data_IF_066517828273
#
_entry.id   IF_066517828273
#
_cell.length_a   1.000
_cell.length_b   1.000
_cell.length_c   1.000
_cell.angle_alpha   90.00
_cell.angle_beta   90.00
_cell.angle_gamma   90.00
#
_symmetry.space_group_name_H-M   'P 1'
#
loop_
_entity.id
_entity.type
_entity.pdbx_description
1 polymer ?
#
# COMPACT_ATOMS: atom_id res chain seq x y z
N UNK A 1 3.75 -34.30 10.80
CA UNK A 1 2.30 -34.05 9.52
C UNK A 1 1.46 -32.88 10.17
N UNK A 2 0.91 -33.12 11.43
CA UNK A 2 -0.30 -32.29 11.98
C UNK A 2 0.06 -30.80 11.60
N UNK A 3 1.24 -30.50 12.70
CA UNK A 3 1.76 -28.91 12.23
C UNK A 3 1.92 -28.48 10.44
N UNK A 4 2.05 -29.22 9.83
CA UNK A 4 1.85 -28.53 8.25
C UNK A 4 0.59 -28.47 8.40
N UNK A 5 -0.55 -29.38 8.17
CA UNK A 5 -1.86 -29.59 8.00
C UNK A 5 -2.15 -27.92 8.48
N UNK A 6 -1.60 -27.77 9.97
CA UNK A 6 -2.46 -26.84 10.82
C UNK A 6 -2.38 -24.94 10.14
N UNK A 7 -0.72 -25.06 9.56
CA UNK A 7 -0.76 -24.13 8.47
C UNK A 7 -0.93 -24.03 7.25
N UNK A 8 -1.86 -24.64 6.51
CA UNK A 8 -2.63 -25.18 5.37
C UNK A 8 -3.85 -24.23 5.58
N UNK A 9 -4.75 -25.29 6.67
CA UNK A 9 -5.55 -24.67 7.42
C UNK A 9 -5.92 -23.52 7.61
N UNK A 10 -5.06 -22.98 8.56
CA UNK A 10 -4.52 -21.45 9.40
C UNK A 10 -3.68 -20.42 8.00
N UNK A 11 -4.17 -19.41 7.90
CA UNK A 11 -3.36 -18.49 7.01
C UNK A 11 -1.77 -18.56 7.63
N UNK A 12 -1.00 -18.86 6.87
CA UNK A 12 -0.13 -19.20 6.79
C UNK A 12 0.85 -17.81 7.04
N UNK A 13 1.90 -17.52 8.30
CA UNK A 13 2.02 -15.93 8.20
C UNK A 13 3.03 -15.48 6.59
N UNK A 14 3.68 -16.28 6.02
CA UNK A 14 3.38 -15.60 5.09
C UNK A 14 2.58 -15.18 3.54
N UNK A 15 1.34 -15.75 4.36
CA UNK A 15 -0.17 -15.16 2.85
C UNK A 15 -0.66 -14.11 4.12
N UNK A 16 -0.33 -14.47 5.20
CA UNK A 16 -0.83 -13.15 6.14
C UNK A 16 -0.24 -11.72 5.75
N UNK A 17 1.65 -11.40 5.46
CA UNK A 17 2.07 -10.81 5.10
C UNK A 17 1.60 -10.06 3.54
N UNK A 18 1.22 -10.80 2.48
CA UNK A 18 0.62 -10.12 1.42
C UNK A 18 -0.83 -10.09 1.55
N UNK A 19 -1.43 -10.49 2.37
CA UNK A 19 -2.52 -10.17 2.92
C UNK A 19 -2.35 -8.60 3.72
N UNK A 20 -1.82 -8.22 4.07
CA UNK A 20 -1.53 -7.14 4.96
C UNK A 20 -1.15 -5.98 3.64
N UNK A 21 -0.58 -6.43 3.01
CA UNK A 21 -0.34 -5.49 1.35
C UNK A 21 -0.96 -5.23 0.78
N UNK A 22 -1.63 -6.46 0.26
CA UNK A 22 -3.41 -5.69 -0.70
C UNK A 22 -4.05 -5.01 0.16
N UNK A 23 -3.73 -4.89 2.21
CA UNK A 23 -5.07 -4.11 2.67
C UNK A 23 -4.50 -2.71 2.58
N UNK A 24 -3.32 -2.78 2.76
CA UNK A 24 -2.74 -1.39 2.86
C UNK A 24 -2.80 -0.90 1.42
N UNK A 25 -3.13 -1.59 0.23
CA UNK A 25 -3.09 -0.71 -1.47
C UNK A 25 -4.39 -0.96 -1.68
N UNK A 26 -5.80 -1.25 -0.33
CA UNK A 26 -6.70 -1.13 -0.69
C UNK A 26 -7.58 -2.29 -1.94
N UNK A 27 -6.93 -3.20 -2.31
CA UNK A 27 -7.26 -4.44 -3.08
C UNK A 27 -7.35 -5.83 -2.42
N UNK A 28 -7.44 -5.86 -1.38
CA UNK A 28 -8.23 -7.29 -0.25
C UNK A 28 -9.54 -7.19 -0.85
N UNK A 29 -9.70 -8.31 -0.64
CA UNK A 29 -11.53 -8.51 -1.07
C UNK A 29 -12.12 -8.44 0.77
N UNK A 30 -13.25 -8.54 1.26
CA UNK A 30 -13.89 -8.88 2.55
C UNK A 30 -13.39 -9.78 2.93
N UNK A 31 -13.38 -11.30 2.29
CA UNK A 31 -12.93 -12.51 2.96
C UNK A 31 -11.87 -12.51 3.14
N UNK A 32 -10.28 -12.11 2.52
CA UNK A 32 -9.24 -12.00 2.56
C UNK A 32 -8.95 -11.18 3.93
N UNK A 33 -10.10 -10.23 4.14
CA UNK A 33 -9.53 -9.38 4.80
C UNK A 33 -10.02 -9.77 6.50
N UNK A 34 -11.29 -9.98 6.67
CA UNK A 34 -11.74 -11.22 7.71
C UNK A 34 -10.36 -12.68 7.92
N UNK A 35 -10.12 -13.30 7.06
CA UNK A 35 -9.14 -14.33 7.48
C UNK A 35 -7.80 -13.79 8.31
N UNK A 36 -7.52 -12.61 7.74
CA UNK A 36 -6.49 -11.79 7.71
C UNK A 36 -6.89 -11.43 9.58
N UNK A 37 -7.73 -10.77 9.62
CA UNK A 37 -7.92 -10.29 11.07
C UNK A 37 -7.72 -11.49 12.00
N UNK A 38 -8.31 -12.12 12.26
CA UNK A 38 -8.42 -13.62 12.79
C UNK A 38 -6.68 -14.04 12.72
N UNK A 39 -6.06 -13.71 11.83
CA UNK A 39 -4.55 -14.27 11.75
C UNK A 39 -4.01 -13.56 12.48
N UNK A 40 -4.08 -11.82 12.62
CA UNK A 40 -3.49 -10.90 13.75
C UNK A 40 -4.21 -10.95 15.21
N UNK A 41 -5.22 -11.36 15.44
CA UNK A 41 -5.83 -11.89 16.88
C UNK A 41 -4.79 -12.91 17.75
N UNK A 42 -4.36 -13.96 17.22
CA UNK A 42 -3.35 -15.07 17.15
C UNK A 42 -2.14 -15.08 17.05
N UNK A 43 -1.57 -14.36 16.34
CA UNK A 43 0.22 -14.41 15.51
C UNK A 43 0.55 -12.88 16.48
N UNK A 44 1.69 -12.61 17.43
CA UNK A 44 2.04 -11.88 18.45
C UNK A 44 2.94 -11.01 17.07
N UNK A 45 3.79 -11.68 16.27
CA UNK A 45 4.83 -11.58 15.31
C UNK A 45 3.76 -10.34 13.87
N UNK A 46 3.19 -11.25 13.31
CA UNK A 46 2.28 -10.45 12.53
C UNK A 46 1.50 -9.22 13.14
N UNK A 47 0.90 -9.05 13.78
CA UNK A 47 0.60 -8.41 14.33
C UNK A 47 1.45 -7.06 14.56
N UNK A 48 2.72 -7.59 15.16
CA UNK A 48 3.89 -6.38 15.98
C UNK A 48 4.32 -6.04 14.02
N UNK A 49 4.60 -6.68 12.97
CA UNK A 49 4.95 -6.57 12.02
C UNK A 49 3.74 -5.45 11.18
N UNK A 50 2.29 -5.94 11.44
CA UNK A 50 1.45 -4.48 10.78
C UNK A 50 1.51 -3.84 11.41
N UNK A 51 1.49 -3.04 12.70
CA UNK A 51 2.12 -2.12 13.37
C UNK A 51 3.05 -1.29 12.68
N UNK A 52 4.09 -1.67 12.33
CA UNK A 52 5.26 -1.77 11.60
C UNK A 52 4.95 -0.75 10.02
N UNK A 53 4.13 -2.11 9.13
CA UNK A 53 3.83 -1.49 8.53
C UNK A 53 3.01 -0.37 8.10
N UNK A 54 2.11 -0.14 8.78
CA UNK A 54 0.95 0.85 9.14
C UNK A 54 1.47 2.61 9.42
N UNK A 55 2.94 1.94 9.86
CA UNK A 55 3.75 3.45 10.50
C UNK A 55 4.53 3.91 8.95
N UNK A 56 4.88 2.87 8.29
CA UNK A 56 5.65 3.12 7.08
C UNK A 56 4.79 3.75 6.57
N UNK A 57 3.47 3.34 5.85
CA UNK A 57 2.65 3.66 5.23
C UNK A 57 2.39 5.53 5.51
N UNK A 58 1.82 5.89 6.84
CA UNK A 58 1.83 6.99 7.39
C UNK A 58 3.08 8.05 6.83
N UNK A 59 3.78 7.38 7.17
CA UNK A 59 5.50 8.08 6.82
C UNK A 59 5.35 8.43 5.69
N UNK A 60 5.37 7.57 4.11
CA UNK A 60 5.63 8.02 3.16
C UNK A 60 4.90 8.78 2.49
N UNK A 61 3.06 8.58 3.08
CA UNK A 61 1.67 9.21 2.97
C UNK A 61 2.31 10.43 3.53
N UNK A 62 2.82 11.07 4.48
CA UNK A 62 3.19 12.70 5.08
C UNK A 62 4.32 12.84 3.80
N UNK A 63 5.29 12.20 3.49
CA UNK A 63 6.04 12.58 2.69
C UNK A 63 5.92 12.62 1.22
N UNK A 64 4.92 12.67 0.76
CA UNK A 64 4.11 12.21 -0.60
C UNK A 64 3.46 13.27 -1.13
N UNK A 65 2.78 13.70 -0.07
CA UNK A 65 1.27 14.94 0.26
C UNK A 65 1.99 16.43 0.87
N UNK A 66 3.08 16.46 0.82
CA UNK A 66 3.92 17.77 1.04
C UNK A 66 3.96 18.20 -0.66
N UNK A 67 3.20 17.61 -0.88
CA UNK A 67 2.99 18.52 -2.90
C UNK A 67 2.19 18.30 -3.16
N UNK A 68 0.55 18.69 -2.66
CA UNK A 68 -0.13 19.98 -3.62
C UNK A 68 0.59 20.86 -4.06
N UNK A 69 0.99 20.42 -5.81
CA UNK A 69 1.73 21.84 -6.05
C UNK A 69 0.58 21.83 -7.11
N UNK A 70 -0.36 23.18 -6.54
CA UNK A 70 -0.96 24.04 -7.06
C UNK A 70 -0.31 23.99 -8.81
N UNK A 71 -0.53 23.13 -9.70
CA UNK A 71 0.16 23.37 -10.62
C UNK A 71 -0.77 24.89 -11.46
N UNK A 72 0.20 25.54 -11.46
CA UNK A 72 -0.01 27.06 -11.88
C UNK A 72 -0.43 26.56 -13.25
N UNK A 73 -1.82 27.29 -13.98
CA UNK A 73 -2.35 27.35 -14.77
C UNK A 73 -1.16 28.00 -15.78
N UNK A 74 -0.62 29.09 -16.14
CA UNK A 74 0.07 29.85 -16.10
C UNK A 74 1.66 29.00 -16.65
N UNK A 75 1.97 28.16 -15.73
CA UNK A 75 3.59 27.02 -16.05
C UNK A 75 2.80 26.28 -17.26
N UNK A 76 1.71 25.65 -16.74
CA UNK A 76 0.97 24.44 -18.00
C UNK A 76 1.34 25.27 -19.02
N UNK A 77 0.76 26.48 -19.24
CA UNK A 77 1.16 27.39 -20.66
C UNK A 77 2.01 27.74 -21.32
N UNK A 78 2.55 28.19 -20.54
CA UNK A 78 4.86 28.38 -20.44
C UNK A 78 5.19 26.94 -21.41
N UNK A 79 4.67 25.93 -20.71
CA UNK A 79 5.35 24.38 -21.04
C UNK A 79 4.83 24.47 -22.62
N UNK A 80 3.34 24.71 -22.96
CA UNK A 80 2.80 24.40 -24.07
C UNK A 80 3.49 25.50 -25.12
N UNK A 81 3.50 26.59 -24.85
CA UNK A 81 4.24 27.49 -25.85
C UNK A 81 5.42 26.99 -26.10
N UNK A 82 6.30 26.58 -25.10
CA UNK A 82 8.07 25.93 -25.30
C UNK A 82 7.79 25.10 -26.39
N UNK A 83 6.75 24.17 -26.09
CA UNK A 83 7.07 22.94 -26.94
C UNK A 83 6.49 23.65 -28.66
N UNK A 84 5.50 23.84 -28.66
CA UNK A 84 4.96 24.75 -29.85
C UNK A 84 6.46 25.29 -30.71
N UNK A 85 7.08 26.36 -29.93
CA UNK A 85 7.99 26.93 -30.15
C UNK A 85 9.08 26.13 -31.07
N UNK A 86 9.26 24.93 -29.83
CA UNK A 86 10.51 23.41 -30.24
C UNK A 86 9.90 23.13 -31.86
N UNK A 87 8.65 22.80 -31.91
CA UNK A 87 8.02 21.93 -32.73
C UNK A 87 8.00 22.60 -34.17
N UNK A 88 7.68 24.08 -34.27
CA UNK A 88 8.22 25.06 -35.54
C UNK A 88 9.34 25.33 -36.10
N UNK A 89 9.15 24.62 -37.33
CA UNK A 89 10.56 24.52 -37.89
C UNK A 89 11.04 25.87 -38.61
#
# INVERSE_FOLDING_TARGET
MIRRILHILFLPCSEATLLMEKRNAQSISAKENRKLSMHLMICKFCRMYNEKLAMLDKIFKKTITEKDVEINESEIQDFKNKMIDKLNF
#
